data_IF_612889419068
#
_entry.id   IF_612889419068
#
_cell.length_a   1.000
_cell.length_b   1.000
_cell.length_c   1.000
_cell.angle_alpha   90.00
_cell.angle_beta   90.00
_cell.angle_gamma   90.00
#
_symmetry.space_group_name_H-M   'P 1'
#
loop_
_entity.id
_entity.type
_entity.pdbx_description
1 polymer ?
#
# COMPACT_ATOMS: atom_id res chain seq x y z
N UNK A 1 15.69 3.99 4.46
CA UNK A 1 14.68 2.70 4.58
C UNK A 1 13.90 2.96 3.87
N UNK A 2 13.11 2.09 3.07
CA UNK A 2 12.15 2.61 2.33
C UNK A 2 10.80 2.11 3.62
N UNK A 3 10.17 3.04 2.60
CA UNK A 3 8.71 3.54 3.56
C UNK A 3 6.96 4.01 2.82
N UNK A 4 6.43 3.55 3.15
CA UNK A 4 5.09 3.37 2.50
C UNK A 4 3.92 4.44 3.33
N UNK A 5 3.94 5.70 2.70
CA UNK A 5 2.57 6.22 3.33
C UNK A 5 1.34 6.01 2.95
N UNK A 6 0.58 5.42 4.57
CA UNK A 6 -0.86 5.36 3.77
C UNK A 6 -1.44 6.15 4.32
N UNK A 7 -2.74 6.93 3.12
CA UNK A 7 -3.27 7.92 3.27
C UNK A 7 -4.89 7.41 2.62
N UNK A 8 -6.15 8.12 3.71
CA UNK A 8 -7.06 8.18 3.52
C UNK A 8 -7.61 8.67 2.27
N UNK A 9 -7.83 8.42 1.11
CA UNK A 9 -8.12 9.22 0.51
C UNK A 9 -9.85 9.64 0.50
N UNK A 10 -10.53 8.69 0.68
CA UNK A 10 -11.93 9.05 0.19
C UNK A 10 -12.95 7.81 1.11
N UNK A 11 -13.83 8.21 2.23
CA UNK A 11 -15.03 7.47 2.60
C UNK A 11 -16.09 7.78 2.56
N UNK A 12 -16.70 7.09 1.73
CA UNK A 12 -18.00 7.55 1.53
C UNK A 12 -18.96 6.26 2.51
N UNK A 13 -19.54 7.13 3.20
CA UNK A 13 -20.01 5.94 4.27
C UNK A 13 -19.61 6.76 5.66
N UNK A 14 -19.59 5.34 6.47
CA UNK A 14 -18.43 5.57 8.02
C UNK A 14 -17.92 4.67 7.87
N UNK A 15 -16.61 4.68 8.32
CA UNK A 15 -15.47 3.59 8.96
C UNK A 15 -15.63 3.75 9.91
N UNK A 16 -15.71 2.06 10.61
CA UNK A 16 -15.69 2.14 12.07
C UNK A 16 -14.92 1.85 12.35
N UNK A 17 -13.48 1.83 12.49
CA UNK A 17 -12.16 2.61 12.56
C UNK A 17 -12.00 4.11 13.40
N UNK A 18 -13.37 4.74 12.49
CA UNK A 18 -13.16 5.98 12.71
C UNK A 18 -12.66 6.89 11.39
N UNK A 19 -11.93 6.57 10.66
CA UNK A 19 -11.02 7.16 9.42
C UNK A 19 -11.48 8.31 8.44
N UNK A 20 -11.20 9.61 8.20
CA UNK A 20 -11.59 10.54 7.53
C UNK A 20 -10.61 10.30 6.72
N UNK A 21 -10.89 11.21 5.05
CA UNK A 21 -10.20 11.67 4.23
C UNK A 21 -9.01 12.69 5.01
N UNK A 22 -7.78 12.36 4.53
CA UNK A 22 -6.38 13.00 5.14
C UNK A 22 -5.69 12.07 6.51
N UNK A 23 -6.23 11.19 6.96
CA UNK A 23 -5.82 10.33 7.66
C UNK A 23 -4.46 10.21 7.36
N UNK A 24 -3.85 9.66 8.19
CA UNK A 24 -2.46 8.87 7.65
C UNK A 24 -1.87 7.81 8.77
N UNK A 25 -0.72 7.52 7.68
CA UNK A 25 -0.06 5.85 9.29
C UNK A 25 1.25 5.83 7.93
N UNK A 26 2.38 5.52 9.06
CA UNK A 26 3.36 5.04 7.84
C UNK A 26 4.06 3.50 8.50
N UNK A 27 4.28 2.85 7.13
CA UNK A 27 4.73 1.63 7.40
C UNK A 27 6.06 1.79 6.89
N UNK A 28 7.18 1.09 7.82
CA UNK A 28 8.47 1.38 7.80
C UNK A 28 9.17 -0.33 7.88
N UNK A 29 10.08 -0.84 6.89
CA UNK A 29 10.25 -1.70 6.35
C UNK A 29 9.02 -3.15 6.48
N UNK A 30 8.95 -3.83 8.01
CA UNK A 30 8.13 -4.70 8.17
C UNK A 30 6.84 -4.43 9.55
N UNK A 31 6.71 -3.14 9.71
CA UNK A 31 6.19 -2.77 11.02
C UNK A 31 5.28 -1.39 10.54
N UNK A 32 4.67 -1.14 11.41
CA UNK A 32 3.72 0.14 11.18
C UNK A 32 4.43 1.01 12.26
N UNK A 33 4.61 1.83 11.87
CA UNK A 33 5.37 3.00 12.62
C UNK A 33 4.68 3.13 14.20
N UNK A 34 5.81 3.38 14.93
CA UNK A 34 4.87 3.89 16.14
C UNK A 34 4.42 5.06 16.49
N UNK A 35 3.49 5.36 17.37
CA UNK A 35 3.01 6.85 17.74
C UNK A 35 1.71 7.37 16.96
N UNK A 36 1.88 6.73 16.22
CA UNK A 36 0.66 7.16 15.31
C UNK A 36 -1.10 7.54 15.72
N UNK A 37 -1.14 8.81 14.88
CA UNK A 37 -2.37 9.89 15.30
C UNK A 37 -3.41 8.73 15.15
N UNK A 38 -3.34 7.79 14.38
CA UNK A 38 -4.90 7.49 13.96
C UNK A 38 -4.84 5.96 14.22
N UNK A 39 -5.99 5.07 14.68
CA UNK A 39 -6.00 3.58 15.09
C UNK A 39 -5.54 2.94 13.79
N UNK A 40 -4.75 2.04 13.80
CA UNK A 40 -4.55 0.35 12.74
C UNK A 40 -5.59 0.07 12.58
N UNK A 41 -6.59 0.02 11.62
CA UNK A 41 -7.49 -0.77 11.24
C UNK A 41 -7.40 -2.10 10.37
N UNK A 42 -7.61 -3.45 11.06
CA UNK A 42 -7.09 -4.54 10.76
C UNK A 42 -7.81 -4.71 9.14
N UNK A 43 -8.81 -4.50 8.93
CA UNK A 43 -8.79 -4.62 7.62
C UNK A 43 -8.37 -3.35 6.51
N UNK A 44 -7.68 -2.43 6.87
CA UNK A 44 -6.96 -1.59 5.79
C UNK A 44 -5.47 -2.69 5.70
N UNK A 45 -5.04 -3.18 6.76
CA UNK A 45 -3.93 -3.96 7.45
C UNK A 45 -3.73 -5.49 6.05
N UNK A 46 -5.11 -5.91 6.53
CA UNK A 46 -5.10 -7.43 5.68
C UNK A 46 -5.35 -6.55 3.94
N UNK A 47 -6.01 -5.19 3.60
CA UNK A 47 -6.15 -5.37 2.21
C UNK A 47 -5.17 -4.72 1.49
N UNK A 48 -3.79 -5.13 2.35
CA UNK A 48 -2.58 -3.83 2.07
C UNK A 48 -1.66 -5.29 2.09
N UNK A 49 -1.92 -6.52 3.00
CA UNK A 49 -0.62 -7.50 3.39
C UNK A 49 0.17 -8.08 2.49
N UNK A 50 -0.60 -8.10 1.41
CA UNK A 50 -0.30 -8.94 0.41
C UNK A 50 1.02 -7.95 -0.59
N UNK A 51 0.84 -6.91 -0.61
CA UNK A 51 1.08 -5.65 -1.35
C UNK A 51 1.91 -4.36 -0.83
N UNK A 52 2.38 -5.07 0.48
CA UNK A 52 3.07 -3.56 0.82
C UNK A 52 5.00 -3.96 0.57
N UNK A 53 4.94 -5.54 0.93
CA UNK A 53 6.33 -5.97 0.35
C UNK A 53 7.02 -5.41 -1.33
N UNK A 54 5.95 -5.93 -1.98
CA UNK A 54 6.25 -4.94 -3.79
C UNK A 54 6.49 -3.44 -3.68
N UNK A 55 5.58 -2.77 -3.20
CA UNK A 55 5.50 -1.33 -2.83
C UNK A 55 6.46 -1.19 -2.24
N UNK A 56 7.16 -1.59 -0.94
CA UNK A 56 8.67 -0.98 -0.70
C UNK A 56 9.57 -1.44 -1.04
N UNK A 57 9.34 -2.39 -1.85
CA UNK A 57 10.88 -3.00 -2.95
C UNK A 57 11.05 -1.77 -4.26
N UNK A 58 9.81 -1.33 -4.00
CA UNK A 58 9.80 -0.27 -5.72
C UNK A 58 8.80 -1.01 -6.43
N UNK A 59 8.16 -1.75 -6.55
CA UNK A 59 7.54 -2.54 -7.71
C UNK A 59 6.33 -1.29 -8.20
N UNK A 60 6.04 -1.00 -9.42
CA UNK A 60 5.09 0.03 -10.04
C UNK A 60 3.92 -0.11 -9.75
N UNK A 61 2.50 0.56 -8.95
CA UNK A 61 1.47 0.52 -8.73
C UNK A 61 1.06 -0.44 -10.32
N UNK A 62 0.57 0.66 -10.73
CA UNK A 62 0.79 0.24 -12.33
C UNK A 62 0.60 -1.17 -12.64
N UNK A 63 1.98 -1.35 -12.39
CA UNK A 63 2.05 -3.19 -12.72
C UNK A 63 1.56 -4.07 -11.88
N UNK A 64 0.90 -3.41 -10.61
CA UNK A 64 0.07 -4.41 -9.71
C UNK A 64 -1.04 -4.18 -10.27
N UNK A 65 -1.60 -3.52 -10.94
CA UNK A 65 -3.03 -3.44 -11.40
C UNK A 65 -3.63 -2.25 -10.47
N UNK A 66 -3.07 -1.88 -9.71
CA UNK A 66 -3.80 -1.29 -8.22
C UNK A 66 -3.63 0.38 -8.49
N UNK A 67 -3.25 0.73 -9.26
CA UNK A 67 -3.21 2.46 -9.54
C UNK A 67 -2.09 3.02 -10.81
N UNK A 68 -1.66 3.96 -10.46
CA UNK A 68 -0.62 4.81 -11.32
C UNK A 68 0.89 4.28 -11.18
N UNK A 69 1.92 4.80 -11.75
CA UNK A 69 3.37 4.44 -11.56
C UNK A 69 3.69 4.68 -10.34
N UNK A 70 3.14 6.44 -9.53
CA UNK A 70 3.41 6.60 -8.18
C UNK A 70 2.20 6.55 -7.15
N UNK A 71 1.27 6.25 -7.27
CA UNK A 71 0.27 6.04 -6.50
C UNK A 71 -0.29 4.79 -6.49
N UNK A 72 -0.68 4.17 -5.48
CA UNK A 72 -1.37 2.89 -5.19
C UNK A 72 -2.85 3.12 -4.91
N UNK A 73 -3.77 2.13 -4.84
CA UNK A 73 -5.39 2.60 -4.35
C UNK A 73 -5.60 1.35 -4.26
N UNK A 74 -5.97 0.53 -2.94
CA UNK A 74 -6.76 -0.83 -2.52
C UNK A 74 -7.92 -0.16 -2.00
N UNK A 75 -8.92 -1.29 -1.85
CA UNK A 75 -10.64 -0.61 -1.34
C UNK A 75 -10.11 -1.37 0.07
N UNK A 76 -11.19 -1.01 1.12
CA UNK A 76 -11.19 -1.86 2.86
C UNK A 76 -12.38 -3.00 1.76
N UNK A 77 -11.69 -4.30 2.39
CA UNK A 77 -12.77 -5.23 1.85
C UNK A 77 -13.55 -5.69 3.18
N UNK A 78 -13.98 -4.38 4.19
CA UNK A 78 -15.21 -4.43 4.89
C UNK A 78 -16.80 -4.57 3.72
N UNK A 79 -17.33 -5.70 4.41
CA UNK A 79 -18.56 -6.08 3.50
C UNK A 79 -20.05 -5.18 3.18
N UNK A 80 -19.54 -4.56 4.51
CA UNK A 80 -20.88 -3.32 4.31
C UNK A 80 -22.44 -3.74 4.90
N UNK A 81 -24.04 -3.02 4.54
CA UNK A 81 -24.70 -3.74 4.52
C UNK A 81 -25.21 -4.88 3.79
N UNK A 82 -25.76 -6.03 4.04
CA UNK A 82 -26.30 -5.97 5.30
C UNK A 82 -25.65 -6.62 6.69
N UNK A 83 -24.16 -7.06 6.10
CA UNK A 83 -23.47 -7.10 7.03
C UNK A 83 -23.01 -6.18 8.51
N UNK A 84 -22.63 -4.71 8.08
CA UNK A 84 -22.79 -3.79 8.53
C UNK A 84 -23.33 -2.53 8.58
N UNK A 85 -23.91 -1.46 9.17
CA UNK A 85 -24.40 -0.38 8.63
C UNK A 85 -23.67 0.87 7.81
N UNK A 86 -22.75 0.56 7.48
CA UNK A 86 -21.36 1.16 7.11
C UNK A 86 -21.17 0.82 6.10
N UNK A 87 -20.89 2.14 4.96
CA UNK A 87 -20.75 2.28 3.51
C UNK A 87 -19.35 2.50 3.62
N UNK A 88 -18.93 1.31 1.83
CA UNK A 88 -17.32 1.38 1.37
C UNK A 88 -16.40 2.37 1.29
N UNK A 89 -15.28 2.12 1.04
CA UNK A 89 -14.29 3.08 0.46
C UNK A 89 -12.96 3.12 0.65
N UNK A 90 -12.04 3.67 -0.21
CA UNK A 90 -10.83 3.46 -1.01
C UNK A 90 -9.86 3.70 -0.04
N UNK A 91 -8.83 3.21 -0.14
CA UNK A 91 -6.98 3.30 0.57
C UNK A 91 -6.60 3.73 -0.36
N UNK A 92 -5.62 5.13 -0.57
CA UNK A 92 -4.50 5.58 -0.94
C UNK A 92 -3.44 5.23 -0.32
N UNK A 93 -2.03 5.06 -1.28
CA UNK A 93 -0.89 4.99 -0.77
C UNK A 93 -0.44 5.82 -1.38
N UNK A 94 0.72 6.21 -0.99
CA UNK A 94 1.55 6.80 -2.12
C UNK A 94 3.14 6.37 -1.17
N UNK A 95 4.20 5.86 -1.79
CA UNK A 95 5.24 5.82 -1.28
C UNK A 95 6.57 6.34 -1.81
N UNK A 96 7.26 7.02 -1.33
CA UNK A 96 8.45 7.77 -0.86
C UNK A 96 9.61 6.38 -0.68
N UNK A 97 10.16 6.66 -1.38
CA UNK A 97 11.48 6.04 -1.42
C UNK A 97 12.92 7.10 -1.14
N UNK A 98 13.05 6.66 0.19
CA UNK A 98 13.98 7.21 0.70
C UNK A 98 14.76 8.79 -0.04
N UNK A 99 13.98 9.38 -0.20
CA UNK A 99 14.10 11.48 -0.79
C UNK A 99 14.83 11.35 -1.50
N UNK A 100 15.12 10.96 -2.45
CA UNK A 100 15.72 10.54 -3.87
C UNK A 100 14.01 10.09 -4.62
N UNK A 101 13.85 10.67 -5.79
CA UNK A 101 13.51 10.54 -6.89
C UNK A 101 13.69 9.53 -7.84
N UNK A 102 13.06 7.86 -7.50
CA UNK A 102 13.61 7.05 -8.55
C UNK A 102 13.36 6.77 -9.59
N UNK A 103 12.61 7.28 -10.15
CA UNK A 103 12.18 8.00 -11.69
C UNK A 103 13.88 8.17 -12.27
N UNK A 104 14.53 8.80 -11.63
CA UNK A 104 16.29 8.46 -12.14
C UNK A 104 16.98 7.58 -12.15
N UNK A 105 16.39 6.44 -11.90
CA UNK A 105 17.11 5.09 -11.75
C UNK A 105 16.92 3.88 -12.72
N UNK A 106 15.86 4.13 -14.11
CA UNK A 106 15.19 3.34 -14.90
C UNK A 106 16.80 3.54 -16.39
N UNK A 107 18.04 3.56 -16.03
CA UNK A 107 19.13 3.15 -16.63
C UNK A 107 20.36 2.14 -16.16
N UNK A 108 19.78 0.95 -15.09
CA UNK A 108 20.64 0.00 -15.18
C UNK A 108 20.07 -0.63 -14.70
N UNK A 109 19.43 -1.46 -15.08
CA UNK A 109 19.48 -3.19 -13.89
C UNK A 109 19.55 -4.21 -15.11
N UNK A 110 20.45 -5.28 -14.95
CA UNK A 110 20.93 -6.15 -15.96
C UNK A 110 19.98 -7.09 -16.01
N UNK A 111 19.41 -7.91 -17.26
CA UNK A 111 18.96 -8.81 -17.47
C UNK A 111 19.34 -10.35 -16.01
N UNK A 112 18.21 -10.71 -15.08
CA UNK A 112 18.83 -12.10 -14.75
C UNK A 112 18.71 -12.84 -15.66
N UNK A 113 19.51 -13.63 -16.00
CA UNK A 113 19.80 -15.01 -16.53
C UNK A 113 19.28 -16.07 -15.26
N UNK A 114 18.30 -16.79 -16.06
CA UNK A 114 17.25 -17.91 -14.78
C UNK A 114 18.37 -19.11 -15.69
N UNK A 115 18.84 -19.24 -15.64
CA UNK A 115 20.12 -20.45 -16.14
C UNK A 115 20.08 -21.64 -15.12
N UNK A 116 19.21 -22.96 -15.48
CA UNK A 116 20.06 -24.03 -14.82
C UNK A 116 19.30 -24.95 -13.92
N UNK A 117 18.00 -25.01 -13.82
CA UNK A 117 17.75 -26.39 -12.93
C UNK A 117 17.82 -27.09 -13.75
N UNK A 118 19.35 -28.31 -13.71
CA UNK A 118 19.28 -29.59 -13.52
C UNK A 118 18.97 -30.78 -12.41
N UNK A 119 18.15 -31.29 -12.40
CA UNK A 119 17.75 -32.59 -11.24
C UNK A 119 19.19 -33.08 -11.23
N UNK A 120 19.63 -33.68 -10.22
CA UNK A 120 20.40 -34.84 -9.59
C UNK A 120 19.47 -35.44 -8.91
#
# INVERSE_FOLDING_TARGET
>A
MPELRVIVEEVRGRCAAGYKPGDEFLLRDFYVERMQDVRICLHALSSMLTLISPLLKGVPPASLGIGSDETAHVQCPDPGPPYRKHARKLYCFSGEMNGVDRFSLNNQQPVVDIDGLSTD
#
